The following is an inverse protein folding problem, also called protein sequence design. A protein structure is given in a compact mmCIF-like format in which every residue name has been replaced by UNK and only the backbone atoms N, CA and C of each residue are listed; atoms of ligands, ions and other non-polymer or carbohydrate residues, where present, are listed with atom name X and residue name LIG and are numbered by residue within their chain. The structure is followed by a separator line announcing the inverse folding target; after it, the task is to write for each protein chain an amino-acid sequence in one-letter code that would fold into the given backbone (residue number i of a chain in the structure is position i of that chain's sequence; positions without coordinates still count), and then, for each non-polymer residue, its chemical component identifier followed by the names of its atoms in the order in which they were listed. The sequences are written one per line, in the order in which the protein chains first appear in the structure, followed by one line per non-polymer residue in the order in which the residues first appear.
data_IF_441661815660
#
_entry.id   IF_441661815660
#
_cell.length_a   1.000
_cell.length_b   1.000
_cell.length_c   1.000
_cell.angle_alpha   90.00
_cell.angle_beta   90.00
_cell.angle_gamma   90.00
#
_symmetry.space_group_name_H-M   'P 1'
#
loop_
_entity.id
_entity.type
_entity.pdbx_description
1 polymer ?
#
# COMPACT_ATOMS: atom_id res chain seq x y z
N UNK A 1 1.98 -55.28 5.56
CA UNK A 1 1.05 -54.98 6.26
C UNK A 1 0.06 -53.53 5.60
N UNK A 2 -1.51 -53.94 4.74
CA UNK A 2 -1.23 -52.91 4.05
C UNK A 2 -2.25 -52.25 4.68
N UNK A 3 -1.34 -50.73 4.55
CA UNK A 3 -1.73 -49.30 4.89
C UNK A 3 -3.07 -49.24 4.74
N UNK A 4 -3.67 -48.56 6.29
CA UNK A 4 -4.79 -48.01 6.06
C UNK A 4 -5.37 -46.92 5.13
N UNK A 5 -6.61 -47.14 4.67
CA UNK A 5 -6.52 -45.91 3.44
C UNK A 5 -7.22 -44.42 4.72
N UNK A 6 -5.91 -43.93 5.35
CA UNK A 6 -6.71 -42.87 5.81
C UNK A 6 -7.20 -41.51 4.69
N UNK A 7 -7.75 -40.59 5.06
CA UNK A 7 -8.06 -39.48 4.74
C UNK A 7 -7.48 -38.53 4.19
N UNK A 8 -7.33 -37.76 2.69
CA UNK A 8 -5.95 -36.37 3.12
C UNK A 8 -5.74 -35.29 3.91
N UNK A 9 -6.74 -35.33 4.53
CA UNK A 9 -6.44 -34.20 5.84
C UNK A 9 -5.85 -34.77 7.55
N UNK A 10 -5.96 -36.15 7.25
CA UNK A 10 -5.71 -36.60 8.31
C UNK A 10 -4.02 -37.24 8.27
N UNK A 11 -3.70 -37.26 6.96
CA UNK A 11 -1.67 -37.02 6.57
C UNK A 11 -1.00 -35.91 6.99
N UNK A 12 0.27 -36.22 8.22
CA UNK A 12 0.96 -35.34 8.66
C UNK A 12 1.94 -35.22 8.18
N UNK A 13 2.81 -34.06 7.68
CA UNK A 13 3.69 -33.96 7.13
C UNK A 13 5.04 -35.01 7.03
N UNK A 14 5.26 -35.25 8.42
CA UNK A 14 5.98 -36.66 8.48
C UNK A 14 5.52 -38.01 8.22
N UNK A 15 4.40 -38.32 7.75
CA UNK A 15 4.04 -39.71 7.03
C UNK A 15 4.42 -39.82 6.23
N UNK A 16 4.91 -38.37 5.37
CA UNK A 16 5.22 -38.44 3.89
C UNK A 16 6.84 -38.82 3.68
N UNK A 17 8.00 -38.38 4.45
CA UNK A 17 9.05 -38.78 4.80
C UNK A 17 9.60 -39.96 5.00
N UNK A 18 8.69 -40.81 5.15
CA UNK A 18 9.14 -42.43 5.61
C UNK A 18 8.84 -43.26 4.22
N UNK A 19 8.07 -42.72 2.83
CA UNK A 19 8.15 -43.75 1.64
C UNK A 19 9.20 -43.75 0.97
N UNK A 20 9.89 -45.07 1.45
CA UNK A 20 11.02 -45.04 0.14
C UNK A 20 10.38 -45.87 -1.30
N UNK A 21 10.74 -45.00 -1.66
CA UNK A 21 10.66 -45.17 -3.72
C UNK A 21 9.17 -46.11 -3.84
N UNK A 22 7.95 -45.06 -3.40
CA UNK A 22 6.82 -45.30 -4.32
C UNK A 22 6.90 -45.44 -5.77
N UNK A 23 6.86 -46.61 -6.49
CA UNK A 23 6.32 -46.55 -7.70
C UNK A 23 5.18 -45.16 -8.01
N UNK A 24 5.51 -44.68 -9.54
CA UNK A 24 4.84 -43.36 -10.18
C UNK A 24 3.20 -43.96 -10.11
N UNK A 25 3.03 -45.52 -10.30
CA UNK A 25 1.81 -46.25 -10.41
C UNK A 25 0.90 -46.03 -8.70
N UNK A 26 2.05 -45.70 -7.45
CA UNK A 26 1.63 -45.76 -6.76
C UNK A 26 1.30 -44.25 -6.20
N UNK A 27 1.56 -43.36 -6.41
CA UNK A 27 1.35 -42.18 -6.25
C UNK A 27 0.56 -41.32 -6.82
N UNK A 28 -0.01 -41.70 -8.20
CA UNK A 28 -1.35 -41.63 -9.46
C UNK A 28 -2.15 -41.96 -8.69
N UNK A 29 -2.50 -42.86 -7.95
CA UNK A 29 -3.22 -43.50 -6.63
C UNK A 29 -4.48 -42.68 -5.65
N UNK A 30 -3.02 -41.99 -5.13
CA UNK A 30 -2.82 -40.95 -4.25
C UNK A 30 -3.44 -39.57 -4.52
N UNK A 31 -3.13 -39.32 -6.07
CA UNK A 31 -2.89 -37.90 -6.09
C UNK A 31 -4.37 -38.22 -7.14
N UNK A 32 -5.58 -37.85 -6.98
CA UNK A 32 -6.70 -37.17 -8.09
C UNK A 32 -6.54 -35.98 -7.93
N UNK A 33 -5.56 -35.04 -8.93
CA UNK A 33 -5.29 -33.99 -9.23
C UNK A 33 -6.87 -33.57 -10.14
N UNK A 34 -7.86 -33.26 -9.47
CA UNK A 34 -9.27 -32.67 -10.21
C UNK A 34 -8.46 -31.30 -10.93
N UNK A 35 -8.44 -30.82 -12.32
CA UNK A 35 -8.37 -30.07 -13.33
C UNK A 35 -8.72 -28.81 -12.42
N UNK A 36 -7.07 -28.36 -11.94
CA UNK A 36 -6.86 -27.39 -11.65
C UNK A 36 -6.34 -25.96 -12.47
N UNK A 37 -7.55 -25.34 -12.88
CA UNK A 37 -7.13 -24.36 -14.02
C UNK A 37 -6.43 -23.24 -13.10
N UNK A 38 -5.48 -23.90 -13.08
CA UNK A 38 -4.29 -22.34 -12.58
C UNK A 38 -3.92 -21.94 -13.92
N UNK A 39 -4.30 -20.41 -13.80
CA UNK A 39 -3.54 -19.37 -14.69
C UNK A 39 -2.39 -20.08 -14.54
N UNK A 40 -1.30 -20.23 -16.00
CA UNK A 40 0.21 -20.35 -15.69
C UNK A 40 1.09 -19.30 -15.00
N UNK A 41 1.45 -19.61 -13.96
CA UNK A 41 1.93 -18.94 -12.67
C UNK A 41 3.29 -18.89 -13.49
N UNK A 42 4.17 -18.18 -13.87
CA UNK A 42 5.52 -18.36 -14.15
C UNK A 42 6.29 -18.95 -12.84
N UNK A 43 7.15 -19.64 -12.53
CA UNK A 43 7.53 -20.30 -11.45
C UNK A 43 8.31 -19.23 -10.40
N UNK A 44 8.04 -18.52 -9.90
CA UNK A 44 8.27 -17.59 -9.00
C UNK A 44 8.30 -18.19 -7.82
N UNK A 45 9.45 -17.87 -6.81
CA UNK A 45 9.98 -18.54 -5.53
C UNK A 45 9.08 -18.16 -4.44
N UNK A 46 8.81 -19.10 -3.84
CA UNK A 46 8.30 -18.69 -2.46
C UNK A 46 8.33 -17.33 -1.85
N UNK A 47 9.47 -16.98 -1.89
CA UNK A 47 9.53 -15.38 -1.49
C UNK A 47 9.14 -14.25 -1.93
N UNK A 48 9.47 -14.72 -3.36
CA UNK A 48 8.69 -13.10 -4.22
C UNK A 48 7.10 -12.86 -4.15
N UNK A 49 6.66 -14.51 -4.07
CA UNK A 49 5.49 -14.31 -3.78
C UNK A 49 4.74 -13.56 -2.35
N UNK A 50 5.67 -14.25 -1.17
CA UNK A 50 5.23 -14.16 0.11
C UNK A 50 5.64 -12.04 0.26
N UNK A 51 6.63 -11.60 -0.27
CA UNK A 51 6.88 -9.91 -0.33
C UNK A 51 5.72 -9.63 -0.91
N UNK A 52 5.66 -9.97 -2.32
CA UNK A 52 4.19 -9.50 -3.01
C UNK A 52 2.92 -9.39 -2.28
N UNK A 53 2.75 -10.56 -1.18
CA UNK A 53 1.18 -10.48 -0.39
C UNK A 53 1.72 -9.96 0.89
N UNK A 54 2.43 -9.55 1.18
CA UNK A 54 3.11 -8.82 1.91
C UNK A 54 2.88 -7.41 1.88
N UNK A 55 3.56 -7.28 0.92
CA UNK A 55 3.19 -5.20 0.37
C UNK A 55 1.88 -5.18 0.14
N UNK A 56 1.18 -6.21 -0.30
CA UNK A 56 -0.05 -6.03 -0.77
C UNK A 56 -0.90 -5.84 0.80
N UNK A 57 -0.71 -6.75 1.83
CA UNK A 57 -1.49 -6.72 3.00
C UNK A 57 -0.92 -5.15 3.99
N UNK A 58 -0.22 -5.09 3.60
CA UNK A 58 0.27 -3.62 4.10
C UNK A 58 -0.49 -2.57 3.33
N UNK A 59 -0.85 -2.36 2.10
CA UNK A 59 -1.89 -1.52 1.72
C UNK A 59 -2.63 -1.72 2.25
N UNK A 60 -3.89 -3.05 2.22
CA UNK A 60 -5.02 -2.86 2.67
C UNK A 60 -4.88 -2.60 3.99
N UNK A 61 -4.34 -2.79 5.21
CA UNK A 61 -3.95 -2.24 6.27
C UNK A 61 -4.35 -0.66 6.23
N UNK A 62 -2.92 0.02 5.31
CA UNK A 62 -3.09 1.44 5.41
C UNK A 62 -4.78 1.95 4.71
N UNK A 63 -5.55 1.59 4.44
CA UNK A 63 -6.65 2.04 3.56
C UNK A 63 -7.52 1.47 4.37
N UNK A 64 -7.50 0.62 5.34
CA UNK A 64 -8.93 0.19 6.18
C UNK A 64 -8.37 1.37 7.59
N UNK A 65 -7.25 1.56 7.78
CA UNK A 65 -6.81 2.17 8.53
C UNK A 65 -7.09 3.96 8.48
N UNK A 66 -7.13 4.57 7.60
CA UNK A 66 -7.29 5.53 7.06
C UNK A 66 -9.18 5.61 6.66
N UNK A 67 -9.62 4.86 6.56
CA UNK A 67 -11.25 4.71 6.48
C UNK A 67 -11.54 4.69 7.99
N UNK A 68 -10.88 4.42 8.68
CA UNK A 68 -11.35 4.23 10.23
C UNK A 68 -10.87 6.07 10.93
N UNK A 69 -10.13 6.75 10.36
CA UNK A 69 -10.06 8.04 10.92
C UNK A 69 -11.33 8.25 10.22
N UNK A 70 -11.53 8.44 8.75
CA UNK A 70 -12.63 8.76 7.84
C UNK A 70 -13.75 8.77 8.77
N UNK A 71 -14.38 7.83 9.21
CA UNK A 71 -15.58 7.43 10.29
C UNK A 71 -15.78 8.28 11.29
N UNK A 72 -14.41 8.45 11.52
CA UNK A 72 -14.41 9.14 13.02
C UNK A 72 -14.63 10.64 12.68
N UNK A 73 -14.04 11.05 11.78
CA UNK A 73 -14.50 12.43 11.55
C UNK A 73 -15.91 13.18 10.89
N UNK A 74 -16.41 11.81 10.18
CA UNK A 74 -17.42 11.87 9.31
C UNK A 74 -17.26 12.85 8.07
N UNK A 75 -15.92 11.72 7.14
CA UNK A 75 -15.86 12.70 6.29
C UNK A 75 -17.00 11.74 4.87
N UNK A 76 -16.94 13.15 3.81
CA UNK A 76 -17.44 13.17 2.74
C UNK A 76 -16.90 12.92 1.59
N UNK A 77 -16.62 11.82 1.44
CA UNK A 77 -15.81 10.99 0.57
C UNK A 77 -15.93 9.96 0.11
N UNK A 78 -15.50 8.91 -1.10
CA UNK A 78 -15.72 7.85 -1.73
C UNK A 78 -13.98 8.07 -1.39
N UNK A 79 -13.85 7.30 -0.27
CA UNK A 79 -12.07 6.67 -0.56
C UNK A 79 -11.91 5.72 -1.79
N UNK A 80 -12.91 4.92 -1.81
CA UNK A 80 -12.52 3.92 -2.92
C UNK A 80 -12.60 4.46 -4.20
N UNK A 81 -13.50 5.04 -4.48
CA UNK A 81 -13.44 5.91 -5.96
C UNK A 81 -11.75 6.25 -6.15
N UNK A 82 -11.59 7.52 -4.73
CA UNK A 82 -10.38 8.21 -5.28
C UNK A 82 -8.91 7.24 -5.10
N UNK A 83 -8.84 6.25 -5.01
CA UNK A 83 -7.97 5.54 -4.36
C UNK A 83 -7.63 4.60 -6.05
N UNK A 84 -8.92 4.22 -6.39
CA UNK A 84 -8.91 3.53 -8.03
C UNK A 84 -9.09 4.64 -9.22
N UNK A 85 -8.89 6.45 -8.78
CA UNK A 85 -8.91 6.58 -9.78
C UNK A 85 -7.48 7.18 -9.94
N UNK A 86 -6.34 7.37 -9.27
CA UNK A 86 -5.08 7.67 -9.08
C UNK A 86 -4.28 6.46 -8.50
N UNK A 87 -3.04 6.28 -9.99
CA UNK A 87 -2.22 5.02 -9.07
C UNK A 87 -1.13 5.87 -8.02
N UNK A 88 -0.72 5.35 -6.26
CA UNK A 88 -0.38 5.33 -5.77
C UNK A 88 0.72 4.51 -4.78
N UNK A 89 2.05 4.88 -4.44
CA UNK A 89 2.43 4.40 -4.08
C UNK A 89 2.25 4.82 -2.24
N UNK A 90 2.38 5.68 -2.08
CA UNK A 90 2.13 6.45 -0.80
C UNK A 90 0.97 7.10 -0.64
N UNK A 91 0.59 7.25 0.73
CA UNK A 91 -0.56 8.06 1.52
C UNK A 91 0.11 8.98 2.25
N UNK A 92 -0.42 10.15 2.33
CA UNK A 92 -0.18 11.13 3.99
C UNK A 92 -1.33 12.11 4.01
N UNK A 93 -1.97 11.76 5.43
CA UNK A 93 -2.88 12.74 5.69
C UNK A 93 -2.28 13.88 6.86
N UNK A 94 -3.18 15.17 6.09
CA UNK A 94 -2.67 16.88 6.97
C UNK A 94 -3.84 17.09 7.29
N UNK A 95 -3.95 17.68 8.98
CA UNK A 95 -4.48 18.78 9.03
C UNK A 95 -4.57 19.95 8.23
N UNK A 96 -5.59 21.16 8.69
CA UNK A 96 -5.42 22.32 8.09
C UNK A 96 -4.04 23.23 8.08
N UNK A 97 -3.54 23.13 9.19
CA UNK A 97 -2.37 23.61 9.36
C UNK A 97 -1.38 23.17 8.74
N UNK A 98 -1.61 22.10 7.69
CA UNK A 98 -0.64 20.94 7.09
C UNK A 98 0.77 20.43 7.57
N UNK A 99 -0.04 19.87 9.18
CA UNK A 99 1.09 18.88 9.75
C UNK A 99 0.65 17.62 8.98
N UNK A 100 1.57 16.77 9.44
CA UNK A 100 1.29 15.14 8.93
C UNK A 100 0.33 14.64 10.05
N UNK A 101 -0.54 14.03 10.49
CA UNK A 101 -1.55 13.53 11.20
C UNK A 101 -1.02 11.95 11.30
N UNK A 102 -0.92 11.26 9.76
CA UNK A 102 -0.90 10.03 9.35
C UNK A 102 -0.23 9.87 8.33
N UNK A 103 0.70 8.70 8.00
CA UNK A 103 1.27 8.47 6.63
C UNK A 103 1.06 6.58 6.66
N UNK A 104 1.01 6.09 5.18
CA UNK A 104 1.18 4.55 5.02
C UNK A 104 2.42 4.34 5.71
N UNK A 105 2.77 3.13 5.25
CA UNK A 105 4.09 2.29 5.03
C UNK A 105 4.65 2.48 3.68
N UNK A 106 3.95 2.77 2.29
CA UNK A 106 4.57 3.09 1.09
C UNK A 106 5.08 4.69 1.40
N UNK A 107 4.82 5.43 2.16
CA UNK A 107 5.33 7.00 2.49
C UNK A 107 6.67 6.62 3.17
N UNK A 108 6.61 6.18 4.57
CA UNK A 108 7.76 5.38 5.00
C UNK A 108 8.85 4.66 3.79
N UNK A 109 8.06 4.11 3.17
CA UNK A 109 9.29 3.29 2.06
C UNK A 109 9.83 4.01 1.05
N UNK A 110 8.93 5.10 0.72
CA UNK A 110 9.41 5.98 -0.32
C UNK A 110 10.17 7.23 0.16
N UNK A 111 9.87 7.62 1.16
CA UNK A 111 10.59 8.62 1.47
C UNK A 111 12.14 8.74 2.44
N UNK A 112 12.00 7.53 3.15
CA UNK A 112 12.79 6.80 3.89
C UNK A 112 12.67 7.47 5.54
N UNK A 113 11.47 8.03 6.32
CA UNK A 113 11.10 8.57 6.90
C UNK A 113 10.63 7.27 7.84
N UNK A 114 10.61 7.19 9.29
CA UNK A 114 9.79 6.81 9.80
C UNK A 114 8.18 7.60 10.34
N UNK A 115 6.91 6.46 10.53
CA UNK A 115 5.77 7.42 10.84
C UNK A 115 5.96 8.42 11.99
N UNK A 116 6.81 7.84 13.11
CA UNK A 116 7.32 8.53 14.00
C UNK A 116 8.43 10.15 14.16
N UNK A 117 8.81 10.13 13.08
CA UNK A 117 9.93 11.35 12.85
C UNK A 117 8.75 12.40 11.74
N UNK A 118 7.90 11.41 11.37
CA UNK A 118 6.99 12.24 10.13
C UNK A 118 5.41 13.29 11.39
N UNK A 119 5.10 12.66 12.01
CA UNK A 119 3.96 12.88 12.75
C UNK A 119 4.63 14.32 13.33
N UNK A 120 3.20 15.88 13.09
CA UNK A 120 3.28 16.84 13.81
C UNK A 120 4.15 17.79 12.66
N UNK A 121 5.09 17.32 11.72
CA UNK A 121 5.61 18.01 10.49
C UNK A 121 4.91 18.50 9.63
N UNK A 122 5.46 19.34 8.91
CA UNK A 122 4.81 19.36 7.38
C UNK A 122 5.64 18.95 6.24
N UNK A 123 5.02 18.32 5.07
CA UNK A 123 5.68 17.42 3.97
C UNK A 123 6.20 18.29 3.32
N UNK A 124 6.38 19.80 3.66
CA UNK A 124 7.55 20.44 2.93
C UNK A 124 9.27 20.14 3.48
N UNK A 125 9.37 19.64 4.54
CA UNK A 125 10.35 18.74 4.56
C UNK A 125 11.19 17.70 3.68
N UNK A 126 10.77 17.08 2.89
CA UNK A 126 10.40 16.54 1.88
C UNK A 126 11.73 17.59 0.65
N UNK A 127 11.02 18.73 0.79
CA UNK A 127 11.40 19.94 -0.38
C UNK A 127 13.12 20.26 0.06
N UNK A 128 13.48 20.42 -1.16
CA UNK A 128 14.81 20.73 -1.40
C UNK A 128 15.51 21.73 -2.23
N UNK A 129 17.28 21.68 -2.53
CA UNK A 129 17.67 22.96 -3.75
C UNK A 129 17.06 22.85 -4.69
N UNK A 130 16.99 21.54 -5.48
CA UNK A 130 15.86 21.31 -6.19
C UNK A 130 14.61 21.52 -7.02
N UNK A 131 13.59 21.90 -5.70
CA UNK A 131 12.47 22.03 -5.60
C UNK A 131 12.25 23.66 -6.26
N UNK A 132 11.80 23.51 -7.81
CA UNK A 132 10.97 24.75 -8.27
C UNK A 132 10.34 25.57 -7.01
N UNK A 133 10.54 26.44 -6.75
CA UNK A 133 9.90 27.62 -5.89
C UNK A 133 8.10 28.24 -6.51
N UNK A 134 8.37 28.20 -8.01
CA UNK A 134 7.12 28.37 -8.72
C UNK A 134 6.13 27.36 -8.46
N UNK A 135 6.38 25.77 -8.81
CA UNK A 135 5.72 24.67 -8.34
C UNK A 135 4.57 24.64 -6.84
N UNK A 136 6.23 25.18 -5.82
CA UNK A 136 6.04 25.31 -4.49
C UNK A 136 4.47 26.62 -4.38
N UNK A 137 4.97 27.49 -4.66
CA UNK A 137 3.94 28.53 -4.87
C UNK A 137 2.11 28.19 -5.19
N UNK A 138 2.64 27.71 -6.80
CA UNK A 138 1.22 27.09 -7.46
C UNK A 138 0.76 26.07 -6.50
N UNK A 139 1.21 24.75 -5.36
CA UNK A 139 1.16 24.19 -4.14
C UNK A 139 0.22 25.06 -3.41
N UNK A 140 0.64 26.57 -2.93
CA UNK A 140 -0.03 27.44 -1.66
C UNK A 140 -0.88 27.82 -2.31
N UNK A 141 -1.14 28.29 -3.48
CA UNK A 141 -2.61 28.96 -4.32
C UNK A 141 -3.66 27.74 -4.23
N UNK A 142 -3.16 26.10 -4.98
CA UNK A 142 -4.17 25.09 -5.04
C UNK A 142 -4.91 24.90 -3.96
N UNK A 143 -4.29 24.62 -2.55
CA UNK A 143 -4.57 24.26 -1.03
C UNK A 143 -5.30 25.44 -0.81
N UNK A 144 -5.98 26.86 -1.70
CA UNK A 144 -6.80 27.91 -1.14
C UNK A 144 -8.07 27.78 -2.07
N UNK A 145 -8.00 26.87 -2.97
CA UNK A 145 -8.96 26.57 -3.89
C UNK A 145 -10.05 25.49 -2.92
N UNK A 146 -9.35 24.76 -2.58
CA UNK A 146 -10.29 23.74 -1.71
C UNK A 146 -11.05 22.61 -2.95
N UNK A 147 -10.02 22.40 -3.83
CA UNK A 147 -10.45 21.40 -4.54
C UNK A 147 -9.69 20.51 -5.04
N UNK A 148 -9.63 19.29 -5.27
CA UNK A 148 -8.80 18.56 -6.22
C UNK A 148 -7.75 18.74 -7.01
N UNK A 149 -6.31 18.79 -6.72
CA UNK A 149 -5.73 18.94 -8.05
C UNK A 149 -4.35 18.14 -8.13
N UNK A 150 -3.47 18.14 -8.96
CA UNK A 150 -2.31 17.89 -8.96
C UNK A 150 -0.94 18.73 -9.09
N UNK A 151 0.04 17.90 -8.95
CA UNK A 151 1.25 18.50 -9.03
C UNK A 151 2.58 17.77 -9.27
N UNK A 152 3.81 18.00 -10.25
CA UNK A 152 4.38 16.72 -9.96
C UNK A 152 5.94 18.03 -9.59
N UNK A 153 6.53 17.89 -8.07
CA UNK A 153 7.54 18.49 -8.14
C UNK A 153 8.64 17.54 -7.56
N UNK A 154 9.81 18.13 -7.59
CA UNK A 154 11.10 17.17 -6.77
C UNK A 154 11.18 17.51 -5.71
N UNK A 155 11.44 16.05 -5.11
CA UNK A 155 11.31 15.93 -3.56
C UNK A 155 12.80 15.11 -3.36
N UNK A 156 13.04 14.92 -1.86
CA UNK A 156 14.26 14.45 -1.41
C UNK A 156 13.68 13.62 -0.38
N UNK A 157 14.38 12.21 -0.40
CA UNK A 157 14.55 11.06 0.68
C UNK A 157 15.40 11.50 1.95
N UNK A 158 15.04 11.06 3.37
CA UNK A 158 16.15 11.06 4.43
C UNK A 158 17.86 10.97 4.47
N UNK A 159 18.07 10.24 2.88
CA UNK A 159 19.00 9.92 2.17
C UNK A 159 20.13 11.18 2.24
N UNK A 160 18.98 12.30 1.33
CA UNK A 160 19.22 13.49 0.57
C UNK A 160 18.92 12.87 -1.16
N UNK A 161 19.32 11.80 -1.43
CA UNK A 161 18.58 11.49 -2.71
C UNK A 161 17.52 12.33 -3.27
N UNK A 162 17.34 12.62 -4.08
CA UNK A 162 16.62 13.47 -5.39
C UNK A 162 15.29 12.67 -5.83
N UNK A 163 14.10 12.68 -5.73
CA UNK A 163 12.85 11.87 -6.43
C UNK A 163 12.27 12.44 -7.44
N UNK A 164 11.56 12.78 -8.19
CA UNK A 164 10.46 13.46 -9.38
C UNK A 164 9.00 12.77 -8.34
N UNK A 165 7.91 13.56 -7.33
CA UNK A 165 7.45 13.09 -7.03
C UNK A 165 5.92 13.70 -7.74
N UNK A 166 4.85 12.41 -7.98
CA UNK A 166 3.87 13.25 -8.53
C UNK A 166 2.81 13.39 -7.84
N UNK A 167 1.96 14.29 -7.17
CA UNK A 167 1.05 14.16 -6.14
C UNK A 167 -0.73 14.62 -6.27
N UNK A 168 -1.43 13.90 -6.08
CA UNK A 168 -2.70 14.20 -5.85
C UNK A 168 -3.62 14.11 -4.72
N UNK A 169 -3.87 15.70 -4.27
CA UNK A 169 -4.17 16.17 -3.28
C UNK A 169 -5.31 16.49 -3.63
N UNK A 170 -6.63 16.07 -2.18
CA UNK A 170 -7.98 15.82 -2.03
C UNK A 170 -7.95 16.74 -0.53
N UNK A 171 -9.15 17.43 -0.99
CA UNK A 171 -9.40 18.19 0.25
C UNK A 171 -10.32 17.34 0.58
N UNK A 172 -10.61 17.45 2.27
CA UNK A 172 -11.44 16.32 3.05
C UNK A 172 -12.33 17.14 3.72
N UNK A 173 -14.08 16.84 3.46
CA UNK A 173 -14.99 17.70 4.16
C UNK A 173 -15.81 16.75 5.00
N UNK A 174 -16.37 17.16 6.04
CA UNK A 174 -17.08 16.73 6.72
C UNK A 174 -18.69 16.87 6.67
N UNK A 175 -19.70 16.20 7.28
CA UNK A 175 -21.24 16.15 7.10
C UNK A 175 -21.59 17.60 7.07
N UNK A 176 -20.92 18.30 7.84
CA UNK A 176 -21.66 20.18 7.68
C UNK A 176 -20.51 20.83 6.70
N UNK A 177 -19.91 20.61 5.75
CA UNK A 177 -19.24 20.80 4.36
C UNK A 177 -18.19 22.08 5.02
N UNK A 178 -17.46 21.63 6.43
CA UNK A 178 -16.21 21.85 6.76
C UNK A 178 -14.78 21.36 6.05
N UNK A 179 -13.90 21.86 5.42
CA UNK A 179 -12.83 21.17 5.30
C UNK A 179 -12.16 21.00 6.79
N UNK A 180 -11.10 19.98 6.67
CA UNK A 180 -11.11 19.06 7.62
C UNK A 180 -9.63 18.44 7.59
N UNK A 181 -9.51 17.71 7.01
CA UNK A 181 -8.11 17.50 6.24
C UNK A 181 -7.74 17.52 4.87
N UNK A 182 -6.23 17.27 3.84
CA UNK A 182 -5.76 16.39 2.91
C UNK A 182 -5.35 15.52 3.30
N UNK A 183 -5.75 14.75 1.89
CA UNK A 183 -5.21 13.46 1.96
C UNK A 183 -4.53 13.75 0.29
N UNK A 184 -3.25 13.28 0.82
CA UNK A 184 -2.32 13.21 -0.61
C UNK A 184 -2.07 11.65 -1.03
N UNK A 185 -2.31 11.67 -2.37
CA UNK A 185 -1.39 10.41 -2.87
C UNK A 185 -0.33 10.89 -3.50
N UNK A 186 0.53 10.15 -3.47
CA UNK A 186 1.88 10.50 -4.24
C UNK A 186 2.56 9.04 -4.63
N UNK A 187 3.05 9.24 -5.67
CA UNK A 187 4.08 8.12 -6.03
C UNK A 187 5.68 8.99 -6.48
N UNK A 188 6.69 8.48 -7.00
CA UNK A 188 7.63 8.37 -7.77
C UNK A 188 7.49 8.41 -9.36
N UNK A 189 7.94 9.14 -10.03
CA UNK A 189 7.87 9.23 -11.56
C UNK A 189 9.22 8.78 -12.24
#
# INVERSE_FOLDING_TARGET
MEPKNKKLHDIHCLDVVGIKNPSLAAIKKFIEIKNFQAAPYVLHSMDVIAMDLAGTRLRQLDVSYLKKIGDQYNWQIDLDEVLRGFPFEALVLTGLDRRILWTSHGFESMTGYTSNELLGRKPSLLQGAGTDPKKIDQLKLNLKSSETFEIQLTNYRKSGQAYECLVQIHPIFNQVQELTHFLALEREV
#
